data_IF_514744123831
#
_entry.id   IF_514744123831
#
_cell.length_a   1.000
_cell.length_b   1.000
_cell.length_c   1.000
_cell.angle_alpha   90.00
_cell.angle_beta   90.00
_cell.angle_gamma   90.00
#
_symmetry.space_group_name_H-M   'P 1'
#
loop_
_entity.id
_entity.type
_entity.pdbx_description
1 polymer ?
#
# COMPACT_ATOMS: atom_id res chain seq x y z
N UNK A 1 4.01 -28.06 -36.64
CA UNK A 1 4.04 -28.86 -34.90
C UNK A 1 4.68 -27.68 -33.74
N UNK A 2 5.78 -27.42 -33.93
CA UNK A 2 6.55 -26.82 -33.07
C UNK A 2 6.68 -25.18 -33.22
N UNK A 3 6.34 -24.67 -34.05
CA UNK A 3 5.75 -23.15 -34.60
C UNK A 3 4.20 -22.86 -34.06
N UNK A 4 3.52 -24.32 -34.33
CA UNK A 4 1.85 -23.55 -33.56
C UNK A 4 2.02 -23.84 -31.97
N UNK A 5 2.36 -24.28 -31.76
CA UNK A 5 3.12 -24.33 -29.97
C UNK A 5 3.86 -22.98 -29.47
N UNK A 6 4.93 -22.53 -30.47
CA UNK A 6 5.41 -21.47 -29.83
C UNK A 6 4.24 -19.89 -30.04
N UNK A 7 3.73 -20.19 -31.18
CA UNK A 7 2.38 -19.17 -31.38
C UNK A 7 0.89 -19.22 -30.16
N UNK A 8 0.65 -20.27 -29.96
CA UNK A 8 -0.23 -20.27 -28.96
C UNK A 8 0.79 -20.15 -27.56
N UNK A 9 1.48 -20.75 -27.57
CA UNK A 9 1.91 -20.02 -25.89
C UNK A 9 2.29 -18.61 -26.06
N UNK A 10 2.78 -18.06 -27.07
CA UNK A 10 2.84 -16.32 -27.38
C UNK A 10 1.45 -15.60 -27.43
N UNK A 11 0.41 -15.95 -27.77
CA UNK A 11 -0.84 -15.54 -27.54
C UNK A 11 -1.18 -15.63 -26.50
N UNK A 12 -1.15 -16.73 -25.46
CA UNK A 12 -1.82 -16.94 -24.18
C UNK A 12 -0.76 -16.39 -23.38
N UNK A 13 0.48 -15.99 -23.23
CA UNK A 13 1.20 -14.92 -22.14
C UNK A 13 0.61 -13.46 -22.82
N UNK A 14 0.49 -13.39 -24.04
CA UNK A 14 0.02 -11.63 -24.61
C UNK A 14 -1.08 -11.43 -23.90
N UNK A 15 -2.21 -12.48 -24.38
CA UNK A 15 -3.54 -12.06 -23.22
C UNK A 15 -3.19 -12.07 -21.89
N UNK A 16 -2.50 -12.31 -21.14
CA UNK A 16 -2.38 -12.58 -19.92
C UNK A 16 -1.96 -11.19 -19.38
N UNK A 17 -0.77 -10.79 -19.72
CA UNK A 17 -0.53 -9.23 -19.79
C UNK A 17 -0.80 -8.15 -20.23
N UNK A 18 -1.51 -8.45 -21.48
CA UNK A 18 -2.80 -7.55 -22.08
C UNK A 18 -3.99 -7.03 -21.00
N UNK A 19 -4.18 -8.13 -20.31
CA UNK A 19 -5.36 -8.02 -19.10
C UNK A 19 -4.64 -6.35 -18.12
N UNK A 20 -3.58 -7.19 -17.81
CA UNK A 20 -2.90 -6.45 -16.58
C UNK A 20 -2.54 -4.66 -17.35
N UNK A 21 -2.35 -4.72 -18.53
CA UNK A 21 -2.04 -3.88 -19.33
C UNK A 21 -3.12 -2.77 -19.07
N UNK A 22 -4.11 -3.38 -19.72
CA UNK A 22 -5.19 -2.75 -20.64
C UNK A 22 -6.07 -2.48 -18.76
N UNK A 23 -6.36 -3.03 -17.69
CA UNK A 23 -6.39 -2.87 -16.42
C UNK A 23 -5.90 -1.39 -16.08
N UNK A 24 -4.48 -1.25 -16.22
CA UNK A 24 -3.57 -0.31 -15.85
C UNK A 24 -4.08 1.30 -16.73
N UNK A 25 -3.95 0.87 -17.98
CA UNK A 25 -4.45 1.92 -19.25
C UNK A 25 -6.07 2.72 -18.66
N UNK A 26 -6.45 1.76 -18.29
CA UNK A 26 -7.85 2.35 -18.13
C UNK A 26 -8.23 3.27 -16.81
N UNK A 27 -7.27 2.93 -15.26
CA UNK A 27 -7.61 3.40 -14.08
C UNK A 27 -6.40 4.91 -14.45
N UNK A 28 -5.39 4.48 -15.60
CA UNK A 28 -4.54 5.49 -15.83
C UNK A 28 -5.10 6.65 -16.81
N UNK A 29 -6.15 6.16 -17.64
CA UNK A 29 -7.24 7.60 -18.29
C UNK A 29 -7.97 7.96 -17.22
N UNK A 30 -8.71 7.26 -16.28
CA UNK A 30 -9.73 7.95 -15.37
C UNK A 30 -8.88 9.12 -14.63
N UNK A 31 -7.60 9.02 -14.29
CA UNK A 31 -6.78 9.64 -13.84
C UNK A 31 -6.72 11.28 -14.08
N UNK A 32 -7.29 11.37 -15.27
CA UNK A 32 -7.03 12.67 -16.15
C UNK A 32 -8.28 13.29 -15.62
N UNK A 33 -8.90 12.59 -14.70
CA UNK A 33 -10.61 13.26 -15.02
C UNK A 33 -10.42 13.64 -13.12
N UNK A 34 -9.79 13.54 -12.27
CA UNK A 34 -9.03 13.76 -11.26
C UNK A 34 -9.75 15.02 -10.95
N UNK A 35 -10.85 15.24 -10.37
CA UNK A 35 -11.03 16.57 -9.53
C UNK A 35 -10.39 16.96 -8.08
N UNK A 36 -10.03 17.57 -7.14
CA UNK A 36 -9.26 17.76 -6.41
C UNK A 36 -10.72 17.98 -5.54
N UNK A 37 -11.22 17.55 -4.84
CA UNK A 37 -11.96 17.69 -3.69
C UNK A 37 -11.65 19.04 -2.62
N UNK A 38 -12.75 20.00 -2.74
CA UNK A 38 -12.28 21.02 -1.52
C UNK A 38 -13.12 19.88 -0.04
N UNK A 39 -11.59 19.98 0.63
CA UNK A 39 -11.86 19.36 2.40
C UNK A 39 -13.24 20.45 2.50
N UNK A 40 -14.28 20.31 3.27
CA UNK A 40 -15.02 21.06 3.77
C UNK A 40 -14.80 20.40 5.32
N UNK A 41 -14.39 21.61 5.71
CA UNK A 41 -14.45 22.33 7.12
C UNK A 41 -15.96 22.13 7.64
N UNK A 42 -16.37 20.51 8.53
CA UNK A 42 -17.00 20.41 8.55
C UNK A 42 -17.19 20.30 10.20
N UNK A 43 -17.63 21.77 10.67
CA UNK A 43 -18.19 21.41 12.46
C UNK A 43 -16.97 21.90 13.09
N UNK A 44 -17.29 22.10 14.96
CA UNK A 44 -16.79 22.02 16.08
C UNK A 44 -16.34 20.76 16.19
N UNK A 45 -17.04 19.54 16.40
CA UNK A 45 -17.39 18.60 16.62
C UNK A 45 -15.84 17.72 16.47
N UNK A 46 -14.77 17.52 17.77
CA UNK A 46 -13.71 16.40 17.65
C UNK A 46 -14.07 15.23 18.15
N UNK A 47 -13.92 14.27 17.27
CA UNK A 47 -13.83 12.71 17.40
C UNK A 47 -12.64 12.61 18.17
N UNK A 48 -12.96 11.45 18.52
CA UNK A 48 -11.71 10.87 19.80
C UNK A 48 -11.38 9.47 19.11
N UNK A 49 -9.70 9.61 19.06
CA UNK A 49 -8.77 9.11 17.83
C UNK A 49 -8.14 8.14 18.49
N UNK A 50 -8.28 6.75 18.81
CA UNK A 50 -6.63 5.97 18.79
C UNK A 50 -5.71 5.56 17.65
N UNK A 51 -4.88 6.10 18.61
CA UNK A 51 -3.35 5.79 17.38
C UNK A 51 -2.47 4.96 17.48
N UNK A 52 -1.93 4.35 16.52
CA UNK A 52 -1.38 2.89 16.79
C UNK A 52 -0.60 3.15 16.13
N UNK A 53 1.07 2.89 16.68
CA UNK A 53 2.27 2.38 15.97
C UNK A 53 2.97 1.45 16.66
N UNK A 54 2.81 0.08 15.67
CA UNK A 54 3.55 -0.96 15.89
C UNK A 54 5.11 -0.52 15.03
N UNK A 55 5.57 -1.04 16.13
CA UNK A 55 6.56 -1.50 15.84
C UNK A 55 8.04 -2.16 16.18
N UNK A 56 8.58 -2.83 15.41
CA UNK A 56 9.30 -3.74 15.58
C UNK A 56 10.38 -3.87 15.25
N UNK A 57 11.52 -3.91 16.02
CA UNK A 57 13.13 -3.65 15.78
C UNK A 57 12.86 -2.30 14.93
N UNK A 58 12.22 -1.21 15.25
CA UNK A 58 12.54 0.06 14.61
C UNK A 58 12.97 1.11 15.61
N UNK A 59 13.93 0.80 16.56
CA UNK A 59 14.92 1.74 17.14
C UNK A 59 15.24 3.21 16.77
N UNK A 60 15.41 2.63 15.31
CA UNK A 60 16.33 4.01 14.42
C UNK A 60 15.30 5.18 14.33
N UNK A 61 14.07 5.23 14.11
CA UNK A 61 13.44 6.15 13.67
C UNK A 61 11.57 6.38 14.63
N UNK A 62 11.36 5.77 15.38
CA UNK A 62 10.51 5.46 16.44
C UNK A 62 9.87 6.45 17.39
N UNK A 63 10.97 6.87 17.66
CA UNK A 63 11.50 8.22 18.92
C UNK A 63 10.78 9.59 18.61
N UNK A 64 11.70 9.95 17.23
CA UNK A 64 11.40 10.82 16.16
C UNK A 64 10.24 11.18 15.46
N UNK A 65 9.32 9.78 15.19
CA UNK A 65 7.66 9.82 14.05
C UNK A 65 6.93 9.71 15.59
N UNK A 66 7.38 9.74 17.01
CA UNK A 66 6.11 9.63 17.87
C UNK A 66 6.20 10.80 18.10
N UNK A 67 7.19 11.77 18.60
CA UNK A 67 7.91 12.79 19.28
C UNK A 67 7.07 13.78 18.04
N UNK A 68 7.18 14.08 16.76
CA UNK A 68 6.76 14.41 15.76
C UNK A 68 5.26 14.52 15.97
N UNK A 69 4.56 13.66 16.24
CA UNK A 69 3.18 12.87 15.91
C UNK A 69 2.64 13.87 17.32
N UNK A 70 3.43 13.87 18.43
CA UNK A 70 2.75 14.20 19.41
C UNK A 70 2.93 15.79 19.71
N UNK A 71 3.30 16.60 18.40
CA UNK A 71 2.87 18.48 18.14
C UNK A 71 1.76 18.31 17.46
N UNK A 72 0.57 17.17 17.42
CA UNK A 72 -0.82 17.95 16.53
C UNK A 72 -1.37 19.07 17.12
N UNK A 73 -1.81 19.73 16.43
CA UNK A 73 -2.76 20.72 16.95
C UNK A 73 -4.00 20.18 16.69
N UNK A 74 -4.26 19.30 17.61
CA UNK A 74 -5.37 18.67 18.60
C UNK A 74 -5.55 18.84 19.61
N UNK A 75 -6.84 18.48 20.31
CA UNK A 75 -7.02 18.58 21.46
C UNK A 75 -6.47 17.16 22.34
N UNK A 76 -5.31 17.14 23.18
CA UNK A 76 -4.70 16.42 23.49
C UNK A 76 -5.58 15.33 24.64
N UNK A 77 -6.98 15.28 25.36
CA UNK A 77 -7.20 14.79 25.61
C UNK A 77 -8.60 13.75 24.33
N UNK A 78 -8.69 14.51 23.15
CA UNK A 78 -9.34 13.94 22.17
C UNK A 78 -8.60 12.85 21.47
N UNK A 79 -7.12 12.23 21.50
CA UNK A 79 -6.66 11.71 21.25
C UNK A 79 -5.85 10.30 21.97
N UNK A 80 -5.40 9.01 22.15
CA UNK A 80 -4.56 8.19 22.38
C UNK A 80 -3.08 8.06 21.85
N UNK A 81 -2.17 7.70 22.11
CA UNK A 81 -0.97 7.30 21.21
C UNK A 81 -0.67 6.33 22.10
N UNK A 82 -0.73 4.99 21.67
CA UNK A 82 -0.40 3.75 21.77
C UNK A 82 0.70 3.16 20.73
N UNK A 83 2.35 2.66 21.48
CA UNK A 83 3.34 1.92 21.01
C UNK A 83 3.33 0.80 21.28
N UNK A 84 3.40 0.01 20.75
CA UNK A 84 3.41 -1.36 20.48
C UNK A 84 4.85 -1.73 19.77
N UNK A 85 5.85 -1.67 21.47
CA UNK A 85 7.20 -1.99 21.11
C UNK A 85 7.24 -3.72 21.45
N UNK A 86 8.19 -4.29 20.22
CA UNK A 86 8.24 -5.57 20.17
C UNK A 86 9.53 -5.75 19.46
N UNK A 87 10.03 -6.47 20.21
CA UNK A 87 11.68 -6.59 20.12
C UNK A 87 12.52 -5.10 19.72
N UNK A 88 11.99 -4.16 20.75
CA UNK A 88 13.10 -3.01 20.68
C UNK A 88 14.02 -3.01 21.89
N UNK A 89 14.97 -1.96 21.67
CA UNK A 89 16.00 -2.02 23.08
C UNK A 89 15.22 -1.37 24.38
N UNK A 90 16.14 -2.12 25.29
CA UNK A 90 15.78 -1.08 26.59
C UNK A 90 15.88 0.61 26.52
N UNK A 91 16.75 1.13 25.74
CA UNK A 91 17.11 2.25 25.59
C UNK A 91 16.05 3.29 25.33
N UNK A 92 15.80 2.37 23.40
CA UNK A 92 14.59 3.08 23.27
C UNK A 92 13.28 3.14 23.97
N UNK A 93 13.12 2.05 24.79
CA UNK A 93 11.76 1.62 25.11
C UNK A 93 11.91 2.79 26.77
N UNK A 94 13.43 3.44 27.23
CA UNK A 94 13.03 4.09 28.34
C UNK A 94 12.88 5.62 27.85
N UNK A 95 13.35 5.55 26.28
CA UNK A 95 12.93 7.31 25.82
C UNK A 95 11.93 7.47 25.85
N UNK A 96 10.62 6.23 25.21
CA UNK A 96 9.55 6.19 24.75
C UNK A 96 8.63 6.59 25.79
N UNK A 97 9.04 5.96 27.06
CA UNK A 97 7.92 5.95 28.52
C UNK A 97 8.26 7.63 28.84
N UNK A 98 9.58 8.37 28.34
CA UNK A 98 9.32 9.88 28.57
C UNK A 98 8.27 10.89 28.13
N UNK A 99 7.82 10.36 27.34
CA UNK A 99 6.95 11.07 26.31
C UNK A 99 5.16 10.60 26.74
N UNK A 100 4.15 11.28 26.64
CA UNK A 100 2.89 11.40 26.90
C UNK A 100 2.28 10.42 26.12
N UNK A 101 2.56 8.84 25.99
CA UNK A 101 1.78 7.82 25.86
C UNK A 101 1.57 6.71 26.07
N UNK A 102 1.22 5.66 25.77
CA UNK A 102 0.75 4.54 26.44
C UNK A 102 1.89 3.64 25.55
N UNK A 103 2.75 2.73 25.99
CA UNK A 103 3.79 2.20 25.72
C UNK A 103 3.51 0.37 26.35
N UNK A 104 3.46 -0.12 24.91
CA UNK A 104 2.96 -1.71 25.39
C UNK A 104 4.40 -2.30 24.60
N UNK A 105 4.69 -2.95 25.43
CA UNK A 105 5.86 -4.24 25.31
C UNK A 105 5.77 -5.78 25.26
N UNK A 106 4.86 -6.28 24.11
CA UNK A 106 4.35 -7.41 24.42
C UNK A 106 5.58 -8.43 24.23
N UNK A 107 5.45 -9.66 24.56
CA UNK A 107 6.55 -11.01 23.72
C UNK A 107 5.78 -11.63 23.21
N UNK A 108 5.99 -11.75 21.37
CA UNK A 108 5.43 -12.81 20.82
C UNK A 108 6.62 -14.30 20.59
N UNK A 109 5.44 -14.91 20.65
CA UNK A 109 6.57 -16.19 19.70
C UNK A 109 7.16 -15.86 18.41
N UNK A 110 6.14 -15.02 17.72
CA UNK A 110 6.06 -15.03 16.32
C UNK A 110 5.41 -13.69 16.42
N UNK A 111 6.60 -12.80 15.84
CA UNK A 111 6.09 -11.22 15.71
C UNK A 111 5.62 -10.59 14.09
N UNK A 112 4.35 -10.04 13.95
CA UNK A 112 3.20 -9.74 13.26
C UNK A 112 3.11 -8.38 13.86
N UNK A 113 2.44 -7.13 12.39
CA UNK A 113 1.82 -5.91 12.59
C UNK A 113 0.69 -6.69 12.88
N UNK A 114 -0.53 -7.45 12.64
CA UNK A 114 -1.48 -8.35 12.84
C UNK A 114 -2.00 -8.27 14.44
N UNK A 115 -1.15 -9.52 15.13
CA UNK A 115 -0.92 -9.67 16.54
C UNK A 115 -0.50 -7.98 17.57
N UNK A 116 0.52 -7.40 16.69
CA UNK A 116 0.63 -5.95 17.56
C UNK A 116 -0.95 -5.14 17.51
N UNK A 117 -1.63 -5.13 16.50
CA UNK A 117 -2.81 -4.48 16.65
C UNK A 117 -3.79 -5.06 17.46
N UNK A 118 -4.13 -6.53 17.17
CA UNK A 118 -4.80 -6.96 18.08
C UNK A 118 -4.34 -6.99 19.76
N UNK A 119 -3.02 -6.87 19.78
CA UNK A 119 -2.74 -6.46 21.77
C UNK A 119 -3.05 -5.42 22.12
N UNK A 120 -3.14 -4.12 21.02
CA UNK A 120 -3.17 -2.62 21.17
C UNK A 120 -4.96 -2.73 21.71
N UNK A 121 -5.27 -2.68 20.88
CA UNK A 121 -7.04 -3.35 20.78
C UNK A 121 -7.50 -4.02 22.01
N UNK A 122 -6.92 -4.90 22.47
CA UNK A 122 -7.03 -6.06 23.65
C UNK A 122 -6.75 -5.16 25.10
N UNK A 123 -5.62 -4.14 24.48
CA UNK A 123 -5.37 -3.35 25.86
C UNK A 123 -6.01 -2.14 26.22
N UNK A 124 -7.08 -1.72 25.43
CA UNK A 124 -7.79 -0.94 25.65
C UNK A 124 -8.55 -1.24 26.43
N UNK A 125 -8.96 -0.32 27.49
CA UNK A 125 -9.76 -0.32 28.81
C UNK A 125 -11.36 -0.15 27.58
N UNK A 126 -12.32 -0.96 28.84
CA UNK A 126 -13.57 -1.03 28.40
C UNK A 126 -14.41 0.39 28.43
N UNK A 127 -14.17 1.15 29.52
CA UNK A 127 -14.25 2.34 30.13
C UNK A 127 -14.20 3.44 29.03
N UNK A 128 -12.65 3.15 27.60
CA UNK A 128 -12.26 3.92 27.21
C UNK A 128 -12.87 3.69 25.58
N UNK A 129 -13.56 5.61 24.98
CA UNK A 129 -14.03 5.18 23.93
C UNK A 129 -13.56 5.59 22.99
N UNK A 130 -13.08 5.59 22.07
CA UNK A 130 -12.48 5.79 20.68
C UNK A 130 -14.02 6.08 19.45
N UNK A 131 -13.75 6.95 18.67
CA UNK A 131 -14.60 7.37 17.59
C UNK A 131 -13.97 6.58 16.21
N UNK A 132 -12.50 6.66 16.14
CA UNK A 132 -12.12 6.77 15.18
C UNK A 132 -10.29 5.68 15.40
N UNK A 133 -9.77 4.53 15.10
CA UNK A 133 -8.32 4.46 15.02
C UNK A 133 -7.34 4.46 13.76
N UNK A 134 -6.20 5.46 14.10
CA UNK A 134 -5.55 5.41 13.10
C UNK A 134 -4.52 4.61 13.33
N UNK A 135 -3.38 3.80 11.98
CA UNK A 135 -2.54 3.29 12.00
C UNK A 135 -1.39 3.98 11.24
N UNK A 136 -0.39 3.95 12.12
CA UNK A 136 0.95 4.51 11.33
C UNK A 136 2.33 3.97 11.66
N UNK A 137 3.17 3.47 10.77
CA UNK A 137 4.18 2.83 10.65
C UNK A 137 4.93 3.35 11.53
N UNK A 138 6.01 3.09 11.89
CA UNK A 138 7.11 3.13 13.00
C UNK A 138 7.81 4.15 12.31
N UNK A 139 7.92 4.45 11.08
CA UNK A 139 8.82 5.59 10.69
C UNK A 139 8.53 7.02 10.04
N UNK A 140 6.78 6.93 9.96
CA UNK A 140 6.14 7.55 9.95
C UNK A 140 5.83 8.94 9.84
N UNK A 141 6.30 9.92 9.21
CA UNK A 141 5.90 11.46 9.90
C UNK A 141 4.97 11.87 9.27
N UNK A 142 3.85 12.43 10.14
CA UNK A 142 3.05 13.33 9.74
C UNK A 142 2.73 14.60 9.81
N UNK A 143 2.13 15.96 9.41
CA UNK A 143 1.89 16.85 9.17
C UNK A 143 1.21 17.59 10.81
N UNK A 144 1.34 18.73 11.32
CA UNK A 144 0.63 19.00 12.76
C UNK A 144 -1.35 19.29 12.60
N UNK A 145 -1.26 19.49 11.39
CA UNK A 145 -3.05 19.58 11.29
C UNK A 145 -3.25 17.85 10.47
N UNK A 146 -2.55 16.96 10.96
CA UNK A 146 -2.80 15.63 10.30
C UNK A 146 -4.58 15.03 11.06
N UNK A 147 -4.59 14.94 12.47
CA UNK A 147 -5.29 14.86 13.03
C UNK A 147 -6.69 15.42 12.82
N UNK A 148 -6.75 17.26 12.38
CA UNK A 148 -7.82 17.90 12.26
C UNK A 148 -8.52 18.11 10.71
N UNK A 149 -7.65 17.46 9.94
CA UNK A 149 -7.81 17.14 8.95
C UNK A 149 -8.55 15.81 8.43
N UNK A 150 -7.89 15.34 8.82
CA UNK A 150 -8.16 13.49 8.95
C UNK A 150 -10.23 13.57 9.64
N UNK A 151 -10.47 14.54 10.92
CA UNK A 151 -11.53 14.46 11.52
C UNK A 151 -12.56 15.36 10.49
N UNK A 152 -12.09 15.98 9.88
CA UNK A 152 -12.74 16.99 8.66
C UNK A 152 -13.41 15.53 7.72
N UNK A 153 -12.62 14.44 7.35
CA UNK A 153 -13.01 13.16 6.37
C UNK A 153 -14.40 12.73 6.90
N UNK A 154 -13.93 12.28 8.18
CA UNK A 154 -14.57 11.55 9.03
C UNK A 154 -16.08 11.90 9.34
N UNK A 155 -15.98 13.35 9.87
CA UNK A 155 -17.26 14.26 9.38
C UNK A 155 -17.72 13.98 8.46
N UNK A 156 -17.76 13.38 7.52
CA UNK A 156 -18.47 13.40 6.04
C UNK A 156 -19.22 11.60 6.30
N UNK A 157 -18.58 10.75 7.15
CA UNK A 157 -19.61 9.77 7.17
C UNK A 157 -18.30 8.17 6.93
N UNK A 158 -17.23 9.05 6.19
CA UNK A 158 -16.41 7.65 5.97
C UNK A 158 -15.91 6.43 6.84
N UNK A 159 -15.93 5.10 6.60
CA UNK A 159 -15.43 4.50 8.32
C UNK A 159 -14.78 3.89 7.57
N UNK A 160 -14.06 3.84 6.44
CA UNK A 160 -12.17 3.42 5.83
C UNK A 160 -11.45 4.97 5.22
N UNK A 161 -10.42 5.05 5.41
CA UNK A 161 -9.97 6.47 5.24
C UNK A 161 -8.23 5.56 4.63
N UNK A 162 -7.93 6.11 3.56
CA UNK A 162 -6.43 5.66 3.10
C UNK A 162 -6.17 7.47 3.12
N UNK A 163 -4.60 7.52 4.23
CA UNK A 163 -3.99 8.76 3.63
C UNK A 163 -3.21 8.55 2.33
N UNK A 164 -2.64 9.88 1.74
CA UNK A 164 -1.77 10.18 0.41
C UNK A 164 -0.27 9.57 1.79
N UNK A 165 -0.10 8.19 1.47
CA UNK A 165 1.64 7.91 1.46
C UNK A 165 2.66 8.76 0.39
N UNK A 166 3.70 9.37 1.08
CA UNK A 166 4.85 10.13 0.47
C UNK A 166 5.62 9.79 1.28
N UNK A 167 6.83 9.18 0.27
CA UNK A 167 8.53 9.16 0.36
C UNK A 167 8.89 10.37 1.18
N UNK A 168 9.47 9.75 2.11
CA UNK A 168 10.31 11.28 3.40
C UNK A 168 11.85 11.46 2.90
N UNK A 169 12.37 10.24 1.91
CA UNK A 169 13.40 10.58 1.81
C UNK A 169 14.11 10.21 0.19
N UNK A 170 14.61 10.73 -0.44
CA UNK A 170 15.36 10.73 -1.98
C UNK A 170 16.44 10.61 -2.24
N UNK A 171 17.22 10.35 -1.14
CA UNK A 171 18.73 10.35 -1.58
C UNK A 171 19.41 9.86 -1.95
N UNK A 172 18.95 8.50 -2.65
CA UNK A 172 19.43 7.61 -3.72
C UNK A 172 18.38 6.91 -4.78
N UNK A 173 18.96 5.77 -5.78
CA UNK A 173 18.78 5.52 -7.24
C UNK A 173 16.91 4.69 -6.45
N UNK A 174 17.35 3.88 -5.80
CA UNK A 174 16.43 2.94 -5.35
C UNK A 174 15.15 3.77 -4.50
N UNK A 175 15.36 4.67 -3.69
CA UNK A 175 14.44 5.56 -2.87
C UNK A 175 13.57 6.04 -4.14
N UNK A 176 14.18 7.04 -5.04
CA UNK A 176 13.53 7.16 -5.90
C UNK A 176 12.80 7.07 -6.73
N UNK A 177 13.36 5.91 -7.29
CA UNK A 177 12.20 4.86 -7.84
C UNK A 177 11.17 4.22 -7.45
N UNK A 178 11.27 4.14 -5.79
CA UNK A 178 10.42 3.23 -4.95
C UNK A 178 9.23 4.35 -4.92
N UNK A 179 9.55 5.68 -4.44
CA UNK A 179 8.34 6.78 -4.06
C UNK A 179 8.04 7.04 -5.68
N UNK A 180 8.53 7.21 -6.80
CA UNK A 180 8.19 7.19 -7.86
C UNK A 180 6.77 5.90 -8.65
N UNK A 181 7.43 4.82 -8.19
CA UNK A 181 6.51 3.46 -8.04
C UNK A 181 4.99 4.14 -7.26
N UNK A 182 5.34 4.51 -5.79
CA UNK A 182 4.23 4.53 -5.01
C UNK A 182 3.29 5.63 -5.28
N UNK A 183 4.01 6.63 -6.14
CA UNK A 183 2.88 7.66 -6.71
C UNK A 183 2.28 7.38 -7.85
N UNK A 184 2.28 6.64 -8.67
CA UNK A 184 1.83 5.43 -9.44
C UNK A 184 0.69 4.67 -8.52
N UNK A 185 1.37 4.29 -7.85
CA UNK A 185 0.31 3.53 -7.32
C UNK A 185 -1.13 4.32 -6.79
N UNK A 186 -0.39 5.57 -6.05
CA UNK A 186 -1.46 6.66 -5.50
C UNK A 186 -2.14 6.94 -6.81
N UNK A 187 -1.72 7.17 -7.96
CA UNK A 187 -2.58 7.49 -8.88
C UNK A 187 -3.65 6.49 -9.37
N UNK A 188 -3.44 5.32 -9.41
CA UNK A 188 -3.81 4.13 -10.01
C UNK A 188 -4.89 3.54 -9.28
N UNK A 189 -4.24 3.24 -8.29
CA UNK A 189 -4.88 2.11 -6.95
C UNK A 189 -6.10 2.97 -6.35
N UNK A 190 -5.98 4.44 -6.33
CA UNK A 190 -6.69 4.86 -4.82
C UNK A 190 -7.36 6.20 -5.92
N UNK A 191 -6.48 7.22 -6.00
CA UNK A 191 -7.02 8.44 -6.79
C UNK A 191 -7.92 7.94 -7.98
N UNK A 192 -7.62 7.48 -8.72
CA UNK A 192 -8.56 6.85 -9.86
C UNK A 192 -9.45 6.29 -9.81
N UNK A 193 -9.76 5.25 -8.76
CA UNK A 193 -10.57 4.52 -8.09
C UNK A 193 -11.56 5.39 -7.66
N UNK A 194 -11.51 6.38 -6.57
CA UNK A 194 -12.17 7.02 -6.25
C UNK A 194 -13.23 8.30 -6.78
N UNK A 195 -12.16 8.51 -8.33
CA UNK A 195 -12.82 9.28 -8.94
C UNK A 195 -14.00 9.06 -9.52
N UNK A 196 -14.11 7.17 -10.06
CA UNK A 196 -15.13 7.14 -10.51
C UNK A 196 -16.13 6.30 -9.85
N UNK A 197 -16.04 6.54 -8.00
CA UNK A 197 -16.86 5.86 -7.26
C UNK A 197 -16.63 4.24 -6.50
N UNK A 198 -15.18 3.96 -7.05
CA UNK A 198 -14.64 3.21 -6.56
C UNK A 198 -13.61 2.99 -5.42
N UNK A 199 -13.54 1.93 -4.06
CA UNK A 199 -13.06 1.85 -2.96
C UNK A 199 -11.46 2.01 -3.85
N UNK A 200 -11.10 2.56 -2.40
CA UNK A 200 -9.53 3.06 -2.61
C UNK A 200 -9.10 1.54 -2.26
N UNK A 201 -7.42 1.45 -2.90
CA UNK A 201 -6.54 0.28 -1.84
C UNK A 201 -5.95 1.06 -0.94
N UNK A 202 -5.89 -0.32 0.38
CA UNK A 202 -5.08 0.34 1.16
C UNK A 202 -3.73 0.11 0.96
N UNK A 203 -3.18 0.34 2.09
CA UNK A 203 -0.97 0.44 2.03
C UNK A 203 -0.20 0.17 3.11
N UNK A 204 -1.36 -0.38 3.99
CA UNK A 204 -0.68 -1.17 5.46
C UNK A 204 -0.69 0.52 6.56
N UNK A 205 -0.71 1.78 6.05
CA UNK A 205 0.21 3.04 6.81
C UNK A 205 -0.59 3.90 6.24
N UNK A 206 -0.90 5.02 7.56
CA UNK A 206 -1.82 5.96 6.88
C UNK A 206 -3.49 5.49 6.98
N UNK A 207 -3.66 4.56 7.90
CA UNK A 207 -5.31 4.48 7.34
C UNK A 207 -5.76 4.73 8.77
N UNK A 208 -6.85 4.92 8.45
CA UNK A 208 -8.02 5.20 9.50
C UNK A 208 -9.55 4.77 9.33
N UNK A 209 -9.88 3.94 10.75
CA UNK A 209 -11.45 3.30 10.56
C UNK A 209 -12.04 3.88 11.50
N UNK A 210 -13.30 3.46 11.35
CA UNK A 210 -14.21 3.43 12.49
C UNK A 210 -13.69 2.68 13.75
N UNK A 211 -13.74 2.84 14.86
CA UNK A 211 -13.33 1.86 15.70
C UNK A 211 -13.66 0.82 16.52
N UNK A 212 -15.35 0.82 15.95
CA UNK A 212 -16.30 -0.05 16.43
C UNK A 212 -15.62 -1.39 15.32
N UNK A 213 -16.00 -0.75 14.06
CA UNK A 213 -16.08 -1.90 13.34
C UNK A 213 -14.26 -2.43 13.06
N UNK A 214 -13.16 -1.57 13.34
CA UNK A 214 -11.97 -2.08 13.46
C UNK A 214 -11.67 -3.41 14.61
N UNK A 215 -12.02 -2.79 15.96
CA UNK A 215 -12.56 -3.81 17.09
C UNK A 215 -12.65 -4.73 16.67
N UNK A 216 -13.84 -5.03 16.03
CA UNK A 216 -14.48 -6.32 15.61
C UNK A 216 -13.73 -7.17 14.74
N UNK A 217 -13.02 -6.75 14.13
CA UNK A 217 -12.32 -7.37 12.71
C UNK A 217 -10.93 -7.41 13.12
N UNK A 218 -10.56 -7.38 13.62
CA UNK A 218 -8.84 -6.68 13.85
C UNK A 218 -8.41 -8.07 14.07
N UNK A 219 -9.06 -8.85 15.36
CA UNK A 219 -8.78 -10.13 15.44
C UNK A 219 -8.51 -11.12 14.90
N UNK A 220 -9.57 -11.35 13.27
CA UNK A 220 -9.23 -12.10 11.99
C UNK A 220 -8.01 -11.90 11.07
N UNK A 221 -7.41 -11.24 11.43
CA UNK A 221 -6.37 -10.85 10.83
C UNK A 221 -4.68 -12.04 11.14
N UNK A 222 -4.32 -12.60 10.21
CA UNK A 222 -4.07 -13.60 10.63
C UNK A 222 -2.85 -13.64 9.76
N UNK A 223 -2.37 -12.79 8.23
CA UNK A 223 -1.40 -13.18 7.49
C UNK A 223 0.02 -11.75 7.72
N UNK A 224 1.10 -11.69 6.86
CA UNK A 224 1.77 -10.96 6.77
C UNK A 224 1.40 -9.30 5.98
N UNK A 225 0.77 -9.42 5.63
CA UNK A 225 -0.12 -8.27 4.45
C UNK A 225 -1.49 -7.56 4.94
N UNK A 226 -1.58 -7.78 6.38
CA UNK A 226 -2.85 -7.43 7.15
C UNK A 226 -3.60 -6.32 6.57
N UNK A 227 -3.00 -5.02 5.84
CA UNK A 227 -3.79 -4.20 5.07
C UNK A 227 -4.66 -5.05 3.94
N UNK A 228 -4.11 -5.80 3.28
CA UNK A 228 -4.73 -6.13 2.44
C UNK A 228 -6.08 -7.13 2.75
N UNK A 229 -5.87 -8.14 3.92
CA UNK A 229 -6.79 -8.74 4.97
C UNK A 229 -7.81 -7.82 5.48
N UNK A 230 -7.33 -6.37 5.74
CA UNK A 230 -8.50 -5.45 6.49
C UNK A 230 -9.14 -5.13 4.79
N UNK A 231 -8.55 -4.75 3.60
CA UNK A 231 -8.99 -4.42 2.36
C UNK A 231 -10.41 -5.35 2.06
N UNK A 232 -10.00 -7.04 2.36
CA UNK A 232 -11.38 -7.82 1.55
C UNK A 232 -12.08 -7.52 3.03
N UNK A 233 -11.76 -7.83 4.14
CA UNK A 233 -13.24 -7.60 4.89
C UNK A 233 -14.24 -6.27 4.81
N UNK A 234 -13.18 -5.15 4.72
CA UNK A 234 -13.83 -3.97 4.07
C UNK A 234 -14.93 -4.13 2.89
N UNK A 235 -14.63 -4.50 2.05
CA UNK A 235 -15.22 -5.23 0.63
C UNK A 235 -15.64 -6.20 0.74
N UNK A 236 -15.91 -7.22 1.89
CA UNK A 236 -16.71 -8.05 1.98
C UNK A 236 -18.33 -7.12 2.54
N UNK A 237 -17.96 -6.44 3.25
CA UNK A 237 -18.88 -5.63 4.19
C UNK A 237 -19.73 -4.59 3.06
N UNK A 238 -19.03 -4.00 2.29
CA UNK A 238 -19.27 -3.18 1.18
C UNK A 238 -19.30 -1.43 1.54
N UNK A 239 -17.98 -1.63 2.65
CA UNK A 239 -17.55 -0.39 3.12
C UNK A 239 -16.87 0.26 2.49
N UNK A 240 -16.49 1.52 1.79
CA UNK A 240 -16.33 2.03 1.06
C UNK A 240 -15.13 2.88 1.52
N UNK A 241 -13.76 2.68 0.72
CA UNK A 241 -12.35 3.29 1.58
C UNK A 241 -12.51 4.89 0.48
N UNK A 242 -12.31 5.45 1.27
CA UNK A 242 -11.84 6.92 1.29
C UNK A 242 -10.52 7.05 0.44
N UNK A 243 -9.59 8.00 -0.58
CA UNK A 243 -8.40 7.90 -0.31
C UNK A 243 -8.55 9.80 -0.30
N UNK A 244 -7.70 9.99 0.71
CA UNK A 244 -7.21 11.30 0.48
C UNK A 244 -6.02 11.90 0.41
N UNK A 245 -6.21 12.62 -0.76
CA UNK A 245 -4.65 13.08 -1.36
C UNK A 245 -4.09 14.31 -0.82
N UNK A 246 -5.16 15.06 -0.05
CA UNK A 246 -4.09 16.42 0.44
C UNK A 246 -3.53 15.80 2.01
N UNK A 247 -3.57 15.00 2.74
CA UNK A 247 -3.45 14.27 4.23
C UNK A 247 -2.11 13.86 3.79
N UNK A 248 -0.84 14.24 3.39
CA UNK A 248 0.34 13.37 3.37
C UNK A 248 1.13 12.57 4.91
N UNK A 249 1.12 11.34 4.60
CA UNK A 249 2.40 10.55 5.47
C UNK A 249 3.37 10.33 4.92
N UNK A 250 4.72 11.07 5.54
CA UNK A 250 6.20 10.69 5.30
C UNK A 250 6.30 9.34 5.37
N UNK A 251 6.90 8.13 4.74
CA UNK A 251 7.51 6.87 5.15
C UNK A 251 8.73 6.74 4.47
N UNK A 252 9.92 6.19 5.19
CA UNK A 252 11.01 6.35 4.52
C UNK A 252 10.87 5.20 3.67
N UNK A 253 11.62 5.26 2.28
CA UNK A 253 11.79 4.32 1.29
C UNK A 253 12.95 4.18 1.14
N UNK A 254 13.19 1.90 0.98
CA UNK A 254 14.25 1.71 1.09
C UNK A 254 15.29 1.96 0.25
N UNK A 255 16.49 1.99 0.71
CA UNK A 255 17.80 2.49 0.34
C UNK A 255 18.60 1.28 0.16
N UNK A 256 18.60 -0.17 0.23
CA UNK A 256 19.46 -0.81 -0.61
C UNK A 256 18.90 -1.80 -1.03
N UNK A 257 19.41 -2.54 -2.23
CA UNK A 257 19.26 -3.61 -3.19
C UNK A 257 18.46 -4.98 -2.46
N UNK A 258 19.15 -5.37 -1.06
CA UNK A 258 18.66 -6.35 -0.32
C UNK A 258 17.76 -6.68 0.10
N UNK A 259 17.11 -5.12 0.82
CA UNK A 259 16.16 -4.98 1.68
C UNK A 259 14.62 -4.07 0.56
N UNK A 260 15.14 -3.81 -0.58
CA UNK A 260 14.04 -3.99 -1.94
C UNK A 260 13.85 -5.32 -2.37
N UNK A 261 14.62 -5.81 -2.14
CA UNK A 261 14.18 -7.81 -2.68
C UNK A 261 13.52 -8.48 -1.71
N UNK A 262 13.64 -8.10 -0.39
CA UNK A 262 12.79 -8.91 1.00
C UNK A 262 11.55 -8.49 0.96
N UNK A 263 11.63 -6.97 1.00
CA UNK A 263 10.30 -6.39 0.58
C UNK A 263 9.12 -6.25 -0.58
N UNK A 264 9.70 -6.70 -1.63
CA UNK A 264 9.21 -7.04 -3.16
C UNK A 264 8.50 -8.29 -2.99
N UNK A 265 9.29 -9.45 -1.79
CA UNK A 265 9.31 -10.83 -2.07
C UNK A 265 8.04 -10.71 -0.93
N UNK A 266 7.74 -10.11 0.18
CA UNK A 266 7.16 -9.90 0.90
C UNK A 266 5.68 -9.47 0.22
N UNK A 267 5.86 -8.29 -0.68
CA UNK A 267 4.70 -8.44 -1.06
C UNK A 267 3.60 -9.03 -2.05
N UNK A 268 4.41 -9.99 -2.88
CA UNK A 268 4.38 -10.56 -4.14
C UNK A 268 3.63 -12.40 -3.61
N UNK A 269 4.16 -12.32 -2.08
CA UNK A 269 3.59 -13.63 -1.32
C UNK A 269 2.45 -12.89 -0.50
N UNK A 270 2.51 -12.25 -0.13
CA UNK A 270 0.84 -11.80 0.34
C UNK A 270 -0.23 -10.92 -0.92
N UNK A 271 0.33 -10.49 -1.99
CA UNK A 271 -0.65 -10.70 -3.49
C UNK A 271 -1.25 -11.77 -3.73
N UNK A 272 -0.45 -12.79 -3.58
CA UNK A 272 -0.81 -14.38 -3.84
C UNK A 272 -1.77 -14.95 -2.75
N UNK A 273 -1.30 -14.60 -1.58
CA UNK A 273 -2.42 -15.26 -0.41
C UNK A 273 -3.71 -14.34 -0.44
N UNK A 274 -3.67 -13.28 -0.85
CA UNK A 274 -4.64 -12.25 -0.58
C UNK A 274 -5.96 -12.60 -2.02
N UNK A 275 -4.98 -13.02 -2.93
CA UNK A 275 -5.88 -13.16 -3.97
C UNK A 275 -6.76 -15.08 -3.73
N UNK A 276 -5.50 -15.53 -3.41
CA UNK A 276 -6.23 -17.18 -2.90
C UNK A 276 -7.32 -17.10 -1.73
N UNK A 277 -7.06 -15.92 -1.01
CA UNK A 277 -8.42 -15.87 0.13
C UNK A 277 -9.40 -15.10 -0.35
N UNK A 278 -9.68 -14.32 -1.67
CA UNK A 278 -11.06 -13.94 -2.16
C UNK A 278 -11.27 -14.24 -3.22
N UNK A 279 -10.74 -15.43 -3.76
CA UNK A 279 -11.72 -15.99 -5.22
C UNK A 279 -12.81 -16.46 -4.26
N UNK A 280 -12.70 -17.43 -3.43
CA UNK A 280 -13.99 -18.31 -3.13
C UNK A 280 -14.89 -17.16 -3.03
N UNK A 281 -15.01 -15.93 -2.43
CA UNK A 281 -16.32 -14.80 -2.58
C UNK A 281 -16.91 -14.95 -3.52
N UNK A 282 -15.99 -14.62 -4.81
CA UNK A 282 -16.31 -13.99 -6.51
C UNK A 282 -17.69 -14.39 -6.53
N UNK A 283 -18.19 -15.57 -6.88
CA UNK A 283 -19.29 -15.92 -6.78
C UNK A 283 -20.57 -15.26 -6.46
N UNK A 284 -20.31 -15.20 -4.82
CA UNK A 284 -21.24 -14.63 -3.74
C UNK A 284 -20.67 -12.87 -4.06
N UNK A 285 -20.13 -12.26 -4.84
CA UNK A 285 -20.06 -10.95 -4.84
C UNK A 285 -20.78 -10.66 -6.52
N UNK A 286 -20.33 -11.31 -7.68
CA UNK A 286 -20.71 -10.84 -8.57
C UNK A 286 -22.65 -11.41 -8.18
N UNK A 287 -23.37 -12.26 -7.33
CA UNK A 287 -24.68 -12.32 -7.15
C UNK A 287 -25.36 -11.11 -6.67
N UNK A 288 -24.04 -10.22 -5.95
CA UNK A 288 -24.72 -9.00 -4.72
C UNK A 288 -24.68 -7.89 -5.59
N UNK A 289 -23.72 -7.65 -6.79
CA UNK A 289 -23.22 -6.88 -7.75
C UNK A 289 -22.12 -5.61 -6.66
N UNK A 290 -21.34 -6.55 -5.87
CA UNK A 290 -20.20 -6.21 -5.09
C UNK A 290 -18.95 -6.05 -6.38
N UNK A 291 -18.76 -5.03 -7.01
CA UNK A 291 -17.96 -4.30 -8.05
C UNK A 291 -16.53 -3.87 -7.24
N UNK A 292 -16.67 -3.53 -6.23
CA UNK A 292 -15.68 -3.12 -5.28
C UNK A 292 -14.97 -4.42 -5.01
N UNK A 293 -15.74 -4.87 -4.55
CA UNK A 293 -14.95 -6.77 -4.29
C UNK A 293 -14.30 -7.07 -5.56
N UNK A 294 -14.77 -7.73 -6.31
CA UNK A 294 -14.04 -7.74 -7.85
C UNK A 294 -13.08 -7.07 -8.73
N UNK A 295 -13.42 -6.22 -8.37
CA UNK A 295 -11.95 -5.11 -8.39
C UNK A 295 -10.70 -5.27 -8.20
N UNK A 296 -10.99 -5.01 -6.27
CA UNK A 296 -9.85 -5.54 -5.92
C UNK A 296 -9.27 -7.28 -5.95
N UNK A 297 -10.39 -8.27 -5.55
CA UNK A 297 -9.25 -9.60 -6.14
C UNK A 297 -8.69 -9.65 -7.91
N UNK A 298 -9.40 -9.18 -8.79
CA UNK A 298 -8.23 -8.44 -10.13
C UNK A 298 -7.11 -7.99 -10.05
N UNK A 299 -7.46 -6.48 -8.38
CA UNK A 299 -5.94 -6.02 -8.56
C UNK A 299 -5.12 -6.81 -7.71
N UNK A 300 -5.49 -8.22 -7.37
CA UNK A 300 -4.21 -9.09 -6.47
C UNK A 300 -3.98 -10.12 -7.76
N UNK A 301 -4.92 -10.23 -8.57
CA UNK A 301 -4.10 -10.85 -9.82
C UNK A 301 -3.50 -10.13 -10.84
N UNK A 302 -3.16 -8.86 -10.63
CA UNK A 302 -2.44 -8.05 -11.82
C UNK A 302 -0.76 -8.62 -11.71
N UNK A 303 -0.63 -8.19 -12.72
CA UNK A 303 0.99 -8.91 -12.66
C UNK A 303 1.57 -7.39 -12.56
N UNK A 304 2.85 -7.23 -11.62
CA UNK A 304 3.40 -5.98 -11.09
C UNK A 304 4.32 -5.63 -12.00
N UNK A 305 3.89 -4.18 -12.22
CA UNK A 305 3.80 -3.11 -13.67
C UNK A 305 5.26 -3.36 -14.10
N UNK A 306 6.19 -2.99 -12.98
CA UNK A 306 7.87 -3.32 -13.77
C UNK A 306 8.22 -4.71 -14.43
N UNK A 307 7.41 -5.47 -14.00
CA UNK A 307 7.69 -6.86 -14.80
C UNK A 307 7.07 -6.95 -16.16
N UNK A 308 5.59 -6.30 -16.47
CA UNK A 308 5.25 -6.14 -17.67
C UNK A 308 6.25 -5.22 -18.17
N UNK A 309 6.54 -4.05 -17.85
CA UNK A 309 7.48 -3.56 -18.72
C UNK A 309 8.31 -3.86 -19.47
N UNK A 310 9.53 -5.11 -18.27
CA UNK A 310 10.29 -5.30 -18.85
C UNK A 310 10.04 -6.77 -19.97
N UNK A 311 8.89 -7.34 -19.19
CA UNK A 311 8.92 -8.47 -20.24
C UNK A 311 8.22 -8.24 -21.58
N UNK A 312 7.42 -6.72 -21.69
CA UNK A 312 6.93 -6.42 -22.95
C UNK A 312 7.90 -6.05 -23.67
N UNK A 313 8.84 -5.13 -23.72
CA UNK A 313 9.75 -4.69 -24.12
C UNK A 313 10.94 -5.99 -24.30
N UNK A 314 11.02 -7.30 -23.72
CA UNK A 314 12.19 -8.31 -24.07
C UNK A 314 10.93 -8.66 -25.14
N UNK A 315 9.94 -8.91 -25.30
CA UNK A 315 9.34 -9.97 -26.15
C UNK A 315 9.10 -8.88 -27.66
N UNK A 316 8.81 -7.75 -27.67
CA UNK A 316 8.93 -7.17 -28.42
C UNK A 316 10.20 -6.77 -29.44
N UNK A 317 10.97 -6.74 -28.68
CA UNK A 317 12.49 -6.82 -29.25
C UNK A 317 12.99 -7.91 -29.44
N UNK A 318 12.50 -9.68 -28.95
CA UNK A 318 13.58 -10.34 -29.51
C UNK A 318 12.32 -10.96 -30.78
N UNK A 319 10.83 -10.61 -30.80
CA UNK A 319 10.48 -11.02 -31.68
C UNK A 319 10.65 -9.99 -33.44
N UNK A 320 11.19 -8.64 -32.74
CA UNK A 320 11.42 -7.91 -33.75
C UNK A 320 12.98 -8.68 -34.50
N UNK A 321 13.99 -9.41 -33.51
CA UNK A 321 15.03 -9.57 -34.35
C UNK A 321 15.07 -11.10 -35.04
N UNK A 322 13.98 -11.57 -34.62
CA UNK A 322 13.27 -12.67 -35.70
C UNK A 322 12.41 -12.22 -37.00
N UNK A 323 12.31 -11.06 -37.10
CA UNK A 323 11.47 -10.59 -38.36
C UNK A 323 10.18 -10.76 -38.04
N UNK A 324 9.43 -10.88 -37.26
CA UNK A 324 8.14 -11.60 -37.06
C UNK A 324 7.08 -10.20 -37.10
N UNK A 325 6.06 -10.21 -37.85
CA UNK A 325 4.70 -9.65 -37.89
C UNK A 325 4.33 -9.57 -36.29
N UNK A 326 4.57 -10.68 -35.59
CA UNK A 326 4.24 -10.81 -34.16
C UNK A 326 4.86 -9.88 -33.05
N UNK A 327 5.91 -9.37 -33.59
CA UNK A 327 6.75 -8.30 -32.60
C UNK A 327 5.45 -6.91 -32.52
N UNK A 328 4.84 -6.59 -33.28
CA UNK A 328 3.71 -5.72 -33.44
C UNK A 328 2.44 -5.37 -32.36
N UNK A 329 2.08 -6.48 -31.83
CA UNK A 329 1.33 -6.56 -30.92
C UNK A 329 1.75 -6.19 -29.51
N UNK A 330 3.40 -6.67 -29.12
CA UNK A 330 3.90 -6.29 -27.75
C UNK A 330 4.25 -5.28 -27.83
N UNK A 331 4.95 -4.53 -29.01
CA UNK A 331 5.63 -2.88 -29.53
C UNK A 331 4.08 -2.07 -28.97
N UNK A 332 2.77 -2.65 -29.29
CA UNK A 332 1.72 -1.78 -28.98
C UNK A 332 1.21 -1.74 -27.30
N UNK A 333 1.82 -2.95 -27.13
CA UNK A 333 1.60 -3.23 -25.22
C UNK A 333 2.25 -2.43 -24.51
N UNK A 334 3.47 -2.60 -24.73
CA UNK A 334 4.55 -1.75 -24.02
C UNK A 334 4.17 -0.51 -24.37
N UNK A 335 3.78 0.14 -25.73
CA UNK A 335 3.73 1.87 -25.75
C UNK A 335 2.63 2.81 -25.07
N UNK A 336 1.47 1.42 -24.35
CA UNK A 336 0.08 1.44 -24.33
C UNK A 336 0.56 1.39 -22.50
N UNK A 337 1.33 0.36 -22.38
CA UNK A 337 2.04 0.81 -20.58
C UNK A 337 2.97 1.69 -20.51
N UNK A 338 3.95 2.11 -21.18
CA UNK A 338 4.39 3.37 -21.06
C UNK A 338 3.93 4.58 -21.22
N UNK A 339 2.92 4.80 -21.35
CA UNK A 339 2.08 6.00 -21.90
C UNK A 339 1.25 5.92 -20.59
N UNK A 340 0.79 5.06 -20.07
CA UNK A 340 -0.10 5.10 -18.98
C UNK A 340 0.68 5.51 -17.79
N UNK A 341 1.82 4.65 -17.76
CA UNK A 341 2.48 5.51 -16.63
C UNK A 341 3.23 6.87 -16.66
N UNK A 342 3.77 7.20 -17.88
CA UNK A 342 4.00 8.65 -18.11
C UNK A 342 2.74 9.85 -17.53
N UNK A 343 1.39 9.15 -17.93
CA UNK A 343 0.27 10.38 -17.49
C UNK A 343 -0.10 9.81 -15.77
N UNK A 344 0.46 9.01 -15.12
CA UNK A 344 0.15 9.01 -14.28
C UNK A 344 1.08 9.67 -12.80
N UNK A 345 2.14 9.34 -13.71
CA UNK A 345 3.06 10.40 -12.94
C UNK A 345 3.22 11.81 -12.79
N UNK A 346 3.18 12.40 -11.62
CA UNK A 346 2.93 13.67 -11.28
C UNK A 346 4.15 14.97 -11.92
N UNK A 347 3.73 15.44 -12.09
CA UNK A 347 4.30 16.75 -12.65
C UNK A 347 5.99 16.95 -12.68
N UNK A 348 6.01 17.17 -10.67
CA UNK A 348 7.22 17.37 -10.30
C UNK A 348 7.85 15.92 -10.20
N UNK A 349 7.59 15.28 -10.31
CA UNK A 349 8.31 13.70 -10.47
C UNK A 349 9.17 13.39 -12.23
N UNK A 350 8.77 14.26 -13.22
CA UNK A 350 8.90 14.18 -14.63
C UNK A 350 9.88 15.32 -14.54
N UNK A 351 11.09 14.52 -14.17
CA UNK A 351 12.18 15.56 -14.47
C UNK A 351 13.52 14.45 -15.19
N UNK A 352 14.97 14.95 -15.96
CA UNK A 352 15.74 14.03 -16.57
C UNK A 352 16.15 13.42 -15.86
N UNK A 353 16.56 13.71 -14.07
CA UNK A 353 16.77 12.68 -13.15
C UNK A 353 16.36 11.82 -12.91
N UNK A 354 14.87 12.07 -12.96
CA UNK A 354 14.53 10.60 -12.65
C UNK A 354 14.54 9.49 -14.08
N UNK A 355 14.02 10.28 -15.15
CA UNK A 355 14.10 9.31 -16.50
C UNK A 355 15.41 8.63 -16.19
N UNK A 356 16.60 9.22 -16.25
CA UNK A 356 18.17 8.48 -16.43
C UNK A 356 17.97 7.48 -15.35
N UNK A 357 17.72 7.65 -13.96
CA UNK A 357 17.54 6.33 -13.35
C UNK A 357 16.44 5.21 -13.74
N UNK A 358 15.67 5.17 -14.92
CA UNK A 358 15.28 3.86 -15.64
C UNK A 358 16.06 3.14 -15.82
N UNK A 359 17.24 3.69 -15.96
CA UNK A 359 18.10 2.36 -16.53
C UNK A 359 18.46 1.04 -15.22
N UNK A 360 18.38 1.64 -14.09
CA UNK A 360 18.20 0.65 -12.73
C UNK A 360 16.93 -0.42 -13.01
N UNK A 361 15.89 -0.24 -13.88
CA UNK A 361 14.34 -0.71 -13.38
C UNK A 361 15.03 -2.57 -13.95
N UNK A 362 15.82 -2.57 -14.90
CA UNK A 362 16.04 -3.77 -15.16
C UNK A 362 16.45 -4.82 -14.38
N UNK A 363 17.16 -4.23 -13.98
CA UNK A 363 18.02 -4.87 -12.26
C UNK A 363 17.29 -5.13 -11.16
N UNK A 364 16.08 -3.47 -10.75
CA UNK A 364 15.19 -4.03 -9.82
C UNK A 364 13.77 -5.19 -10.05
N UNK A 365 13.92 -5.28 -11.60
CA UNK A 365 13.07 -6.24 -12.15
C UNK A 365 14.00 -7.38 -11.83
N UNK A 366 15.21 -7.49 -12.21
CA UNK A 366 15.88 -9.38 -11.98
C UNK A 366 15.79 -9.83 -10.72
N UNK A 367 15.98 -8.83 -9.67
CA UNK A 367 15.68 -8.96 -8.47
C UNK A 367 14.09 -9.56 -8.12
N UNK A 368 13.02 -8.72 -8.60
CA UNK A 368 11.35 -9.15 -8.47
C UNK A 368 10.84 -10.89 -9.45
N UNK A 369 11.38 -10.91 -10.43
CA UNK A 369 11.75 -11.94 -11.33
C UNK A 369 12.43 -13.10 -10.78
N UNK A 370 13.32 -13.06 -9.81
CA UNK A 370 13.90 -14.15 -8.84
C UNK A 370 13.01 -14.78 -7.52
N UNK A 371 12.35 -13.64 -6.96
CA UNK A 371 11.43 -13.54 -6.22
C UNK A 371 10.47 -14.52 -6.50
N UNK A 372 9.89 -14.58 -7.56
CA UNK A 372 9.03 -15.32 -8.56
C UNK A 372 9.02 -16.33 -7.99
N UNK A 373 10.30 -17.31 -7.63
CA UNK A 373 10.53 -18.69 -7.53
C UNK A 373 10.36 -19.10 -6.10
N UNK A 374 10.37 -17.86 -4.82
CA UNK A 374 10.62 -17.76 -3.49
C UNK A 374 9.64 -17.99 -3.31
N UNK A 375 8.30 -17.75 -4.01
CA UNK A 375 7.24 -16.95 -3.29
C UNK A 375 6.79 -18.73 -2.29
N UNK A 376 6.39 -18.79 -1.22
CA UNK A 376 6.16 -19.57 -0.41
C UNK A 376 4.43 -18.81 -0.18
N UNK A 377 3.38 -19.29 -0.94
CA UNK A 377 1.97 -18.56 -0.17
C UNK A 377 1.26 -19.24 1.23
N UNK A 378 2.34 -20.54 1.80
CA UNK A 378 1.77 -20.97 3.12
C UNK A 378 3.01 -20.09 4.25
N UNK A 379 3.88 -19.87 3.69
CA UNK A 379 4.21 -18.82 4.75
C UNK A 379 3.89 -17.81 5.38
N UNK A 380 3.33 -17.73 6.27
CA UNK A 380 3.28 -16.55 7.15
C UNK A 380 3.76 -15.53 7.96
N UNK A 381 5.31 -16.44 7.66
CA UNK A 381 6.33 -15.58 8.63
C UNK A 381 6.87 -14.23 8.06
N UNK A 382 6.78 -13.10 9.09
CA UNK A 382 7.22 -11.37 8.89
C UNK A 382 8.12 -11.88 8.55
N UNK A 383 8.73 -10.88 7.11
CA UNK A 383 10.05 -10.55 6.94
C UNK A 383 10.14 -9.12 7.17
N UNK A 384 10.98 -8.73 8.06
CA UNK A 384 11.64 -7.63 8.72
C UNK A 384 12.25 -7.19 7.71
N UNK A 385 12.24 -5.56 7.20
CA UNK A 385 12.99 -4.86 6.40
C UNK A 385 12.98 -3.72 7.41
N UNK A 386 14.91 -3.54 7.37
CA UNK A 386 15.20 -2.87 8.19
C UNK A 386 15.50 -1.12 7.97
N UNK A 387 15.23 -0.17 8.49
CA UNK A 387 15.35 1.20 8.11
C UNK A 387 16.77 1.01 8.69
N UNK A 388 17.77 2.23 7.62
CA UNK A 388 19.17 2.39 7.72
C UNK A 388 19.45 3.79 9.10
N UNK A 389 18.49 4.38 9.02
CA UNK A 389 18.61 5.82 9.70
C UNK A 389 17.58 6.29 10.39
#
# INVERSE_FOLDING_TARGET
MIWTIIHIVDILLWLIMAASVMYVCFFSFVSLFYRKERCVKRGENKARFLILYPAYHEDAVIVHSVSEFLRQEYPSDHFQLIVISDHMTDDTNKQLRQLPITLLTPVFDKSSKAKALQYAVESVKETDSYDHVVILDADNVVRTDFLSSINDVCQQGYQAIQCHRCAKNSDNDIAILDGVSEEINNTIFRRAHNTIGMSSALIGSGMCFDYTWFKQHVGQLSSAVEDREMEALLMKEGIFIKFVNDIPVYDEKVSNSDNFQRQRLRWMTGQVQTLLLMLPYIPKAIIKGNINYIDKTIQQALIPRSILLVCTLTMALLLSACVSVWCLKWWILFGLLSLSLLITLPSQLRSRTVFRRLTYVPRLVGHMLSNLFKIDHKNTDFIHTKHDK
#
